data_IF_476427232627
#
_entry.id   IF_476427232627
#
_cell.length_a   1.000
_cell.length_b   1.000
_cell.length_c   1.000
_cell.angle_alpha   90.00
_cell.angle_beta   90.00
_cell.angle_gamma   90.00
#
_symmetry.space_group_name_H-M   'P 1'
#
loop_
_entity.id
_entity.type
_entity.pdbx_description
1 polymer ?
#
# COMPACT_ATOMS: atom_id res chain seq x y z
N UNK A 1 -10.42 18.54 17.58
CA UNK A 1 -9.54 17.46 17.87
C UNK A 1 -10.00 17.08 19.28
N UNK A 2 -10.01 15.80 18.82
CA UNK A 2 -10.85 15.44 20.00
C UNK A 2 -9.18 14.75 21.55
N UNK A 3 -9.40 14.95 22.82
CA UNK A 3 -8.37 14.91 23.94
C UNK A 3 -7.24 14.26 23.11
N UNK A 4 -7.54 12.81 22.96
CA UNK A 4 -7.05 11.45 22.58
C UNK A 4 -5.74 12.05 21.59
N UNK A 5 -6.22 13.23 20.61
CA UNK A 5 -5.39 14.05 19.39
C UNK A 5 -4.48 14.81 19.97
N UNK A 6 -5.19 15.87 21.14
CA UNK A 6 -4.75 16.36 21.62
C UNK A 6 -3.25 16.05 22.34
N UNK A 7 -3.31 14.75 23.06
CA UNK A 7 -2.38 14.35 24.24
C UNK A 7 -1.11 13.52 23.17
N UNK A 8 -1.88 12.54 22.26
CA UNK A 8 -1.55 12.29 21.41
C UNK A 8 -0.31 12.78 20.40
N UNK A 9 -0.33 13.73 19.81
CA UNK A 9 0.51 15.31 19.42
C UNK A 9 1.39 16.41 20.33
N UNK A 10 0.80 15.92 21.54
CA UNK A 10 1.85 16.90 22.86
C UNK A 10 3.31 16.01 23.15
N UNK A 11 2.77 14.53 22.85
CA UNK A 11 3.12 13.36 23.26
C UNK A 11 4.31 13.33 22.20
N UNK A 12 4.16 13.24 20.73
CA UNK A 12 4.90 13.41 19.96
C UNK A 12 5.91 14.24 19.55
N UNK A 13 5.29 15.75 20.12
CA UNK A 13 6.03 17.21 20.05
C UNK A 13 7.15 17.15 21.21
N UNK A 14 6.97 16.47 22.27
CA UNK A 14 8.29 16.60 22.93
C UNK A 14 9.49 15.26 22.73
N UNK A 15 9.40 14.07 21.84
CA UNK A 15 10.25 13.43 21.44
C UNK A 15 11.28 13.65 20.39
N UNK A 16 12.44 13.39 20.91
CA UNK A 16 14.05 13.65 20.27
C UNK A 16 13.66 13.45 18.23
N UNK A 17 14.20 14.38 17.89
CA UNK A 17 14.34 14.14 16.17
C UNK A 17 13.89 12.81 15.78
N UNK A 18 15.13 11.62 16.18
CA UNK A 18 15.10 10.14 15.94
C UNK A 18 13.99 9.80 16.16
N UNK A 19 13.35 9.82 17.00
CA UNK A 19 12.10 8.94 17.72
C UNK A 19 10.66 9.62 17.21
N UNK A 20 10.70 11.03 16.78
CA UNK A 20 9.93 11.54 15.74
C UNK A 20 9.77 10.79 14.15
N UNK A 21 10.91 10.34 13.81
CA UNK A 21 11.19 10.18 12.03
C UNK A 21 10.68 8.72 12.40
N UNK A 22 11.00 7.99 13.73
CA UNK A 22 10.76 6.21 14.19
C UNK A 22 9.19 6.52 14.25
N UNK A 23 8.40 7.28 14.74
CA UNK A 23 6.93 7.48 15.28
C UNK A 23 6.16 7.70 13.72
N UNK A 24 6.96 8.77 12.87
CA UNK A 24 5.97 8.68 11.43
C UNK A 24 6.14 7.66 10.70
N UNK A 25 7.46 7.11 10.76
CA UNK A 25 7.12 5.95 9.82
C UNK A 25 6.25 5.15 10.07
N UNK A 26 6.24 4.43 11.93
CA UNK A 26 5.01 4.02 12.07
C UNK A 26 3.46 4.11 11.65
N UNK A 27 3.14 5.47 12.04
CA UNK A 27 1.81 6.12 12.14
C UNK A 27 1.63 6.06 10.36
N UNK A 28 2.97 5.94 9.62
CA UNK A 28 2.56 6.20 7.97
C UNK A 28 2.48 4.72 7.52
N UNK A 29 3.02 3.79 8.21
CA UNK A 29 2.73 2.03 7.33
C UNK A 29 1.46 1.97 8.39
N UNK A 30 0.88 2.12 9.27
CA UNK A 30 -0.27 2.14 9.88
C UNK A 30 -1.67 2.61 9.17
N UNK A 31 -1.26 3.85 8.51
CA UNK A 31 -2.20 4.83 7.24
C UNK A 31 -2.67 3.97 6.61
N UNK A 32 -1.31 3.46 5.65
CA UNK A 32 -1.20 2.36 4.73
C UNK A 32 -1.68 1.43 4.66
N UNK A 33 -1.14 0.51 5.88
CA UNK A 33 -2.30 -1.02 6.25
C UNK A 33 -4.12 -0.60 6.47
N UNK A 34 -4.29 0.34 6.83
CA UNK A 34 -5.74 0.58 6.71
C UNK A 34 -6.72 1.05 5.40
N UNK A 35 -6.22 2.33 4.63
CA UNK A 35 -6.09 2.44 3.20
C UNK A 35 -5.60 1.32 2.49
N UNK A 36 -5.10 0.58 2.49
CA UNK A 36 -5.17 -0.46 1.54
C UNK A 36 -6.02 -1.81 2.38
N UNK A 37 -6.79 -1.24 2.01
CA UNK A 37 -8.02 -2.56 1.36
C UNK A 37 -7.21 -3.03 0.61
N UNK A 38 -7.53 -4.51 1.40
CA UNK A 38 -7.35 -5.87 0.06
C UNK A 38 -7.13 -5.59 -1.58
N UNK A 39 -6.41 -6.03 -2.07
CA UNK A 39 -6.59 -6.16 -3.90
C UNK A 39 -8.38 -6.24 -3.54
N UNK A 40 -9.43 -5.66 -4.56
CA UNK A 40 -10.47 -6.53 -4.62
C UNK A 40 -9.58 -7.80 -5.37
N UNK A 41 -10.80 -9.16 -5.10
CA UNK A 41 -10.69 -10.17 -6.20
C UNK A 41 -10.98 -9.72 -7.24
N UNK A 42 -11.57 -9.20 -7.64
CA UNK A 42 -12.29 -8.69 -8.83
C UNK A 42 -10.85 -8.04 -9.67
N UNK A 43 -10.13 -7.17 -9.18
CA UNK A 43 -8.85 -6.45 -9.69
C UNK A 43 -7.49 -7.78 -9.92
N UNK A 44 -7.61 -8.14 -9.26
CA UNK A 44 -6.16 -9.36 -9.26
C UNK A 44 -7.06 -10.34 -10.31
N UNK A 45 -8.20 -10.74 -10.19
CA UNK A 45 -9.24 -11.60 -11.51
C UNK A 45 -8.36 -10.82 -13.26
N UNK A 46 -8.88 -9.04 -13.23
CA UNK A 46 -8.64 -8.71 -14.17
C UNK A 46 -7.21 -8.66 -14.54
N UNK A 47 -6.60 -8.09 -13.47
CA UNK A 47 -4.58 -8.30 -13.72
C UNK A 47 -4.22 -9.63 -14.48
N UNK A 48 -4.69 -10.73 -13.78
CA UNK A 48 -4.35 -12.16 -13.90
C UNK A 48 -4.56 -12.57 -15.82
N UNK A 49 -6.20 -11.98 -16.42
CA UNK A 49 -6.88 -12.33 -17.53
C UNK A 49 -6.21 -11.40 -18.67
N UNK A 50 -5.57 -10.13 -18.13
CA UNK A 50 -4.26 -9.34 -19.17
C UNK A 50 -3.17 -10.28 -19.31
N UNK A 51 -1.94 -10.17 -18.48
CA UNK A 51 -1.24 -11.36 -18.54
C UNK A 51 -1.39 -12.49 -19.20
N UNK A 52 -2.65 -13.30 -19.14
CA UNK A 52 -2.47 -14.25 -19.56
C UNK A 52 -2.88 -14.01 -21.30
N UNK A 53 -3.92 -12.81 -21.71
CA UNK A 53 -3.81 -12.31 -23.05
C UNK A 53 -2.64 -12.24 -23.77
N UNK A 54 -1.69 -11.23 -23.29
CA UNK A 54 -0.34 -10.82 -23.15
C UNK A 54 0.32 -12.38 -23.84
N UNK A 55 0.38 -13.18 -22.67
CA UNK A 55 1.19 -14.69 -23.03
C UNK A 55 1.03 -15.36 -24.14
N UNK A 56 -0.56 -15.29 -23.98
CA UNK A 56 -0.73 -15.92 -25.92
C UNK A 56 -0.89 -15.45 -26.83
N UNK A 57 -0.42 -13.73 -26.81
CA UNK A 57 -0.22 -13.09 -27.91
C UNK A 57 1.12 -13.76 -28.38
N UNK A 58 2.01 -13.44 -27.64
CA UNK A 58 3.40 -13.82 -27.73
C UNK A 58 3.75 -15.48 -28.34
N UNK A 59 2.70 -16.29 -27.29
CA UNK A 59 2.88 -17.36 -28.10
C UNK A 59 2.68 -17.83 -29.37
N UNK A 60 1.52 -17.03 -29.77
CA UNK A 60 0.77 -16.96 -31.48
C UNK A 60 1.99 -16.21 -32.00
N UNK A 61 2.67 -15.40 -31.66
CA UNK A 61 3.75 -14.83 -32.33
C UNK A 61 4.80 -15.85 -32.88
N UNK A 62 5.34 -16.39 -32.15
CA UNK A 62 6.42 -17.38 -31.68
C UNK A 62 6.15 -18.74 -32.66
N UNK A 63 4.78 -19.23 -32.11
CA UNK A 63 4.56 -20.55 -33.12
C UNK A 63 4.13 -19.99 -34.63
N UNK A 64 4.22 -18.78 -34.81
CA UNK A 64 4.09 -18.34 -36.28
C UNK A 64 4.90 -18.34 -37.51
N UNK A 65 6.32 -18.63 -36.47
CA UNK A 65 8.06 -18.24 -37.25
C UNK A 65 8.50 -19.90 -37.04
#
# INVERSE_FOLDING_TARGET
MTEAVQELLHTFDALTKAEKQEATVQLLRRAVEEESGDVPEEALIAAAEELFLELDAREAADGQS
#
